data_IF_809779529477
#
_entry.id   IF_809779529477
#
_cell.length_a   1.000
_cell.length_b   1.000
_cell.length_c   1.000
_cell.angle_alpha   90.00
_cell.angle_beta   90.00
_cell.angle_gamma   90.00
#
_symmetry.space_group_name_H-M   'P 1'
#
loop_
_entity.id
_entity.type
_entity.pdbx_description
1 polymer ?
#
# COMPACT_ATOMS: atom_id res chain seq x y z
N UNK A 1 8.41 8.67 23.33
CA UNK A 1 8.67 7.23 22.84
C UNK A 1 8.02 7.03 21.23
N UNK A 2 8.63 6.10 20.93
CA UNK A 2 8.90 5.78 19.61
C UNK A 2 7.62 5.39 19.07
N UNK A 3 6.72 5.83 18.30
CA UNK A 3 5.81 4.77 17.18
C UNK A 3 6.02 4.01 16.27
N UNK A 4 5.27 2.88 16.24
CA UNK A 4 5.68 1.79 15.10
C UNK A 4 5.59 1.90 14.03
N UNK A 5 6.28 1.99 12.95
CA UNK A 5 5.62 2.19 11.53
C UNK A 5 4.90 0.78 10.85
N UNK A 6 4.07 0.36 10.89
CA UNK A 6 3.49 -0.60 9.71
C UNK A 6 3.60 -0.42 8.69
N UNK A 7 3.52 -1.19 7.91
CA UNK A 7 3.31 -1.13 6.37
C UNK A 7 2.21 -2.68 5.53
N UNK A 8 1.80 -2.46 5.05
CA UNK A 8 0.91 -3.16 4.29
C UNK A 8 1.26 -3.36 3.03
N UNK A 9 1.26 -4.63 2.74
CA UNK A 9 1.42 -4.73 1.16
C UNK A 9 0.56 -5.78 0.21
N UNK A 10 -0.13 -5.13 -0.45
CA UNK A 10 -1.24 -5.67 -0.83
C UNK A 10 -1.42 -5.72 -2.49
N UNK A 11 -1.03 -7.06 -2.19
CA UNK A 11 -0.84 -7.86 -4.13
C UNK A 11 -1.42 -9.34 -4.00
N UNK A 12 -2.23 -9.59 -5.33
CA UNK A 12 -2.90 -10.72 -5.43
C UNK A 12 -1.76 -11.93 -5.89
N UNK A 13 -0.15 -11.47 -6.25
CA UNK A 13 0.38 -12.14 -6.42
C UNK A 13 1.60 -12.65 -5.48
N UNK A 14 1.75 -13.55 -5.02
CA UNK A 14 2.57 -13.91 -3.27
C UNK A 14 4.12 -13.17 -3.83
N UNK A 15 4.46 -13.80 -5.14
CA UNK A 15 5.85 -13.39 -5.19
C UNK A 15 5.95 -11.79 -5.32
N UNK A 16 5.53 -10.73 -5.74
CA UNK A 16 5.16 -9.72 -5.84
C UNK A 16 5.09 -9.03 -4.11
N UNK A 17 4.64 -9.91 -3.74
CA UNK A 17 4.63 -9.29 -1.79
C UNK A 17 5.98 -9.99 -1.23
N UNK A 18 6.21 -11.08 -1.66
CA UNK A 18 8.26 -11.00 -1.25
C UNK A 18 9.00 -10.41 -1.54
N UNK A 19 8.74 -9.97 -2.48
CA UNK A 19 9.69 -8.77 -3.71
C UNK A 19 9.99 -7.81 -2.81
N UNK A 20 8.79 -7.22 -2.43
CA UNK A 20 9.03 -6.18 -2.09
C UNK A 20 9.52 -6.11 -0.36
N UNK A 21 9.10 -7.34 0.24
CA UNK A 21 9.25 -7.57 1.81
C UNK A 21 10.82 -7.90 1.75
N UNK A 22 11.31 -8.53 0.73
CA UNK A 22 12.85 -8.75 0.55
C UNK A 22 13.83 -7.72 -0.17
N UNK A 23 13.39 -7.13 -0.44
CA UNK A 23 14.20 -5.96 -1.44
C UNK A 23 14.18 -4.71 -1.24
N UNK A 24 13.79 -3.86 -0.17
CA UNK A 24 13.28 -3.07 0.48
C UNK A 24 14.02 -2.98 1.91
N UNK A 25 14.91 -2.63 2.44
CA UNK A 25 15.92 -2.18 3.74
C UNK A 25 14.56 -1.32 4.47
N UNK A 26 13.45 -1.52 4.71
CA UNK A 26 12.27 -1.48 5.55
C UNK A 26 12.73 -0.42 6.95
N UNK A 27 13.76 -1.32 7.71
CA UNK A 27 13.91 -0.63 9.02
C UNK A 27 14.64 0.73 8.74
N UNK A 28 15.74 0.73 7.26
CA UNK A 28 16.60 1.88 7.45
C UNK A 28 15.09 2.90 6.63
N UNK A 29 14.34 3.03 6.39
CA UNK A 29 12.99 3.91 5.82
C UNK A 29 12.79 4.29 7.33
N UNK A 30 12.54 3.55 8.54
CA UNK A 30 11.88 3.57 9.63
C UNK A 30 10.23 2.82 9.87
N UNK A 31 10.37 1.63 8.94
CA UNK A 31 9.25 0.64 9.22
C UNK A 31 9.74 -0.86 9.85
N UNK A 32 9.08 -0.64 10.82
CA UNK A 32 8.91 -1.77 12.12
C UNK A 32 8.83 -2.94 11.33
N UNK A 33 7.90 -3.62 10.82
CA UNK A 33 7.12 -4.65 10.41
C UNK A 33 6.68 -4.09 9.56
N UNK A 34 6.29 -5.63 8.48
CA UNK A 34 5.44 -5.38 7.04
C UNK A 34 4.67 -6.66 7.29
N UNK A 35 2.92 -6.59 6.36
CA UNK A 35 2.07 -7.59 6.25
C UNK A 35 2.22 -7.41 5.11
N UNK A 36 1.92 -9.02 4.85
CA UNK A 36 1.60 -9.29 3.32
C UNK A 36 -0.01 -9.67 3.46
N UNK A 37 -0.69 -9.08 2.26
CA UNK A 37 -2.31 -9.31 1.78
C UNK A 37 -2.75 -9.99 0.99
N UNK A 38 -3.16 -10.73 0.00
CA UNK A 38 -3.29 -10.74 -1.20
C UNK A 38 -4.54 -10.97 -2.12
N UNK A 39 -5.29 -9.85 -1.25
CA UNK A 39 -6.89 -9.52 -1.78
C UNK A 39 -7.14 -8.51 -0.25
N UNK A 40 -8.55 -7.73 -1.05
CA UNK A 40 -8.53 -6.39 0.08
C UNK A 40 -9.37 -7.41 1.55
N UNK A 41 -9.85 -8.31 1.37
CA UNK A 41 -10.88 -8.98 2.69
C UNK A 41 -9.96 -9.45 3.54
N UNK A 42 -8.57 -9.99 3.04
CA UNK A 42 -7.17 -10.11 4.02
C UNK A 42 -6.82 -8.73 4.09
N UNK A 43 -6.42 -8.11 3.56
CA UNK A 43 -6.06 -6.46 4.03
C UNK A 43 -6.68 -6.01 5.17
N UNK A 44 -7.85 -5.73 5.01
CA UNK A 44 -8.95 -5.49 6.25
C UNK A 44 -8.64 -6.17 7.48
N UNK A 45 -8.94 -7.18 7.41
CA UNK A 45 -8.87 -8.09 8.74
C UNK A 45 -6.98 -7.68 9.15
N UNK A 46 -6.22 -6.95 8.56
CA UNK A 46 -4.98 -6.84 9.53
C UNK A 46 -5.01 -6.01 9.65
N UNK A 47 -6.03 -4.78 9.06
CA UNK A 47 -5.94 -3.35 9.63
C UNK A 47 -6.61 -3.89 10.23
N UNK A 48 -7.68 -4.32 11.02
CA UNK A 48 -8.25 -4.29 12.43
C UNK A 48 -7.22 -4.94 13.42
N UNK A 49 -6.17 -5.69 13.37
CA UNK A 49 -5.53 -5.98 14.37
C UNK A 49 -4.41 -5.34 14.60
N UNK A 50 -4.06 -4.68 13.15
CA UNK A 50 -2.52 -4.22 13.30
C UNK A 50 -2.86 -2.12 12.91
N UNK A 51 -2.18 -1.73 13.84
CA UNK A 51 -2.37 -0.14 13.30
C UNK A 51 -1.20 0.32 12.05
N UNK A 52 -1.77 -0.05 10.87
CA UNK A 52 -1.21 0.43 9.56
C UNK A 52 -0.68 2.05 9.06
N UNK A 53 0.68 2.19 9.40
CA UNK A 53 0.23 3.55 8.24
C UNK A 53 1.01 3.75 7.25
N UNK A 54 1.31 2.53 6.86
CA UNK A 54 1.74 3.09 5.07
C UNK A 54 0.83 1.63 4.28
N UNK A 55 0.20 2.22 2.91
CA UNK A 55 -0.18 0.97 2.23
C UNK A 55 0.63 1.00 1.22
N UNK A 56 0.97 0.05 0.47
CA UNK A 56 1.49 0.05 -0.61
C UNK A 56 0.15 -1.03 -1.42
N UNK A 57 -0.45 -0.82 -2.25
CA UNK A 57 -1.51 -1.38 -3.05
C UNK A 57 -1.54 -1.61 -4.31
N UNK A 58 -1.37 -2.97 -5.41
CA UNK A 58 -1.89 -3.11 -6.42
C UNK A 58 -3.20 -2.98 -7.09
N UNK A 59 -3.47 -2.37 -8.31
CA UNK A 59 -5.07 -1.91 -8.36
C UNK A 59 -5.29 -2.52 -8.77
N UNK A 60 -4.60 -3.58 -9.55
CA UNK A 60 -5.38 -5.18 -10.15
C UNK A 60 -5.34 -6.08 -9.26
N UNK A 61 -6.57 -6.28 -8.90
CA UNK A 61 -7.09 -7.31 -8.07
C UNK A 61 -8.40 -8.02 -7.92
N UNK A 62 -8.40 -9.66 -8.14
CA UNK A 62 -9.79 -9.82 -8.17
C UNK A 62 -10.30 -9.50 -7.08
N UNK A 63 -11.34 -9.44 -7.88
CA UNK A 63 -12.68 -8.98 -6.59
C UNK A 63 -12.75 -7.16 -6.56
N UNK A 64 -12.65 -6.76 -5.62
CA UNK A 64 -12.17 -5.45 -5.40
C UNK A 64 -10.53 -4.80 -5.30
N UNK A 65 -10.51 -3.95 -6.70
CA UNK A 65 -9.35 -3.18 -7.15
C UNK A 65 -8.57 -2.09 -5.77
N UNK A 66 -7.32 -2.78 -6.04
CA UNK A 66 -6.71 -1.09 -5.09
C UNK A 66 -7.04 0.18 -4.86
N UNK A 67 -7.58 0.40 -6.26
CA UNK A 67 -8.55 1.96 -6.09
C UNK A 67 -9.73 2.03 -5.00
N UNK A 68 -10.32 1.11 -4.96
CA UNK A 68 -11.97 0.85 -4.46
C UNK A 68 -11.47 0.52 -2.94
N UNK A 69 -10.54 -0.50 -2.82
CA UNK A 69 -10.07 -0.72 -1.60
C UNK A 69 -9.14 0.74 -0.77
N UNK A 70 -8.56 1.42 -1.11
CA UNK A 70 -7.92 2.36 -0.43
C UNK A 70 -9.43 3.37 -1.14
N UNK A 71 -10.16 3.69 -1.50
CA UNK A 71 -10.82 4.41 -0.99
C UNK A 71 -11.79 4.34 0.22
N UNK A 72 -12.13 2.91 0.09
CA UNK A 72 -12.82 2.39 1.41
C UNK A 72 -11.92 2.80 2.51
N UNK A 73 -10.79 2.56 2.63
CA UNK A 73 -9.60 2.53 3.38
C UNK A 73 -9.58 4.67 3.84
N UNK A 74 -10.01 5.37 2.92
CA UNK A 74 -10.01 6.63 3.15
C UNK A 74 -11.09 7.64 4.06
N UNK A 75 -12.20 6.89 3.48
CA UNK A 75 -13.48 7.27 4.36
C UNK A 75 -13.65 6.41 5.42
N UNK A 76 -13.18 5.63 5.78
CA UNK A 76 -13.51 5.01 7.43
C UNK A 76 -12.15 6.24 8.09
N UNK A 77 -10.87 6.19 7.72
CA UNK A 77 -9.58 6.97 8.31
C UNK A 77 -10.53 8.48 8.34
N UNK A 78 -11.21 8.88 7.74
CA UNK A 78 -11.75 10.71 7.52
C UNK A 78 -12.39 11.11 8.85
N UNK A 79 -12.43 10.17 9.63
CA UNK A 79 -12.94 10.63 11.35
C UNK A 79 -11.81 10.32 12.19
N UNK A 80 -10.88 9.56 11.73
CA UNK A 80 -9.89 9.26 13.43
C UNK A 80 -8.61 9.16 12.58
N UNK A 81 -7.79 9.14 11.41
CA UNK A 81 -6.84 9.08 11.03
C UNK A 81 -6.16 9.47 9.83
N UNK A 82 -5.59 10.68 9.68
CA UNK A 82 -5.33 11.04 8.46
C UNK A 82 -3.44 10.55 8.16
N UNK A 83 -3.04 9.83 9.13
CA UNK A 83 -1.71 9.40 9.04
C UNK A 83 -1.47 8.29 7.92
N UNK A 84 -2.73 7.55 7.30
CA UNK A 84 -2.24 6.43 6.62
C UNK A 84 -1.39 6.79 5.38
N UNK A 85 -0.81 6.53 4.81
CA UNK A 85 0.23 7.00 3.55
C UNK A 85 -0.41 5.75 2.52
N UNK A 86 -1.00 6.51 1.54
CA UNK A 86 -1.29 5.07 0.15
C UNK A 86 -0.52 5.24 -0.88
N UNK A 87 0.13 4.26 -1.73
CA UNK A 87 0.74 4.11 -2.54
C UNK A 87 0.19 2.84 -3.46
N UNK A 88 -0.24 3.46 -4.84
CA UNK A 88 -0.45 2.64 -5.37
C UNK A 88 0.67 1.83 -6.47
N UNK A 89 0.62 0.95 -7.11
CA UNK A 89 1.45 0.01 -7.98
C UNK A 89 0.77 -0.39 -8.76
N UNK A 90 1.34 -0.79 -10.13
CA UNK A 90 0.60 -0.84 -11.38
C UNK A 90 1.42 -1.18 -12.31
N UNK A 91 1.25 -2.46 -13.11
CA UNK A 91 1.88 -2.70 -14.27
C UNK A 91 1.59 -1.96 -15.67
N UNK A 92 0.82 -1.54 -15.67
CA UNK A 92 -0.22 -0.63 -16.04
C UNK A 92 -0.58 0.63 -16.14
N UNK A 93 0.68 1.90 -16.23
CA UNK A 93 0.54 3.29 -16.25
C UNK A 93 -0.51 3.74 -17.52
N UNK A 94 -1.80 3.96 -16.27
CA UNK A 94 -2.66 4.69 -17.33
C UNK A 94 -3.37 6.03 -16.69
N UNK A 95 -3.42 6.60 -17.32
CA UNK A 95 -3.82 8.32 -16.53
C UNK A 95 -4.68 8.56 -16.18
N UNK A 96 -5.85 7.53 -16.52
CA UNK A 96 -7.21 7.64 -15.53
C UNK A 96 -7.10 7.45 -14.18
N UNK A 97 -5.93 5.85 -14.42
CA UNK A 97 -5.91 5.57 -12.69
C UNK A 97 -5.20 6.31 -11.75
N UNK A 98 -3.94 6.94 -12.48
CA UNK A 98 -3.32 7.83 -11.80
C UNK A 98 -3.67 8.88 -10.67
N UNK A 99 -4.62 9.22 -12.00
CA UNK A 99 -5.61 10.86 -11.68
C UNK A 99 -6.67 10.30 -10.57
N UNK A 100 -7.70 9.25 -10.67
CA UNK A 100 -8.40 9.00 -9.51
C UNK A 100 -7.32 8.29 -8.32
N UNK A 101 -6.39 7.83 -8.09
CA UNK A 101 -5.43 7.73 -7.09
C UNK A 101 -4.92 8.57 -6.46
N UNK A 102 -4.84 10.18 -7.42
CA UNK A 102 -4.29 11.14 -6.26
C UNK A 102 -5.92 11.97 -6.05
N UNK A 103 -7.02 11.64 -6.98
CA UNK A 103 -7.99 12.58 -6.28
C UNK A 103 -8.63 11.48 -4.94
N UNK A 104 -8.35 10.26 -4.50
CA UNK A 104 -8.71 9.25 -3.07
C UNK A 104 -7.68 9.82 -2.23
N UNK A 105 -6.54 10.77 -2.61
CA UNK A 105 -5.60 11.09 -1.31
C UNK A 105 -4.26 9.68 -1.45
N UNK A 106 -3.98 9.19 -2.16
CA UNK A 106 -2.73 8.61 -2.70
C UNK A 106 -1.76 9.36 -2.62
N UNK A 107 -0.70 8.75 -1.75
CA UNK A 107 0.67 10.18 -1.75
C UNK A 107 1.64 9.46 -2.80
N UNK A 108 1.56 8.84 -3.52
CA UNK A 108 2.51 8.31 -4.32
C UNK A 108 1.61 7.48 -5.74
N UNK A 109 2.40 7.03 -6.95
CA UNK A 109 2.05 5.86 -8.05
C UNK A 109 3.26 5.63 -8.63
N UNK A 110 3.47 4.05 -8.10
CA UNK A 110 4.64 3.58 -8.56
C UNK A 110 4.30 2.50 -9.67
N UNK A 111 5.02 2.66 -11.07
CA UNK A 111 5.13 1.03 -12.15
C UNK A 111 5.66 -0.11 -11.84
N UNK A 112 4.78 -1.32 -12.04
CA UNK A 112 5.65 -2.51 -11.55
C UNK A 112 6.72 -2.77 -13.38
N UNK A 113 7.89 -3.38 -13.30
CA UNK A 113 8.30 -3.92 -11.52
C UNK A 113 9.15 -2.84 -10.91
N UNK A 114 9.21 -2.55 -9.65
CA UNK A 114 9.60 -1.66 -8.56
C UNK A 114 11.16 -2.01 -8.99
N UNK A 115 11.84 -0.67 -8.95
CA UNK A 115 12.89 -0.27 -8.99
C UNK A 115 12.92 0.22 -6.96
N UNK A 116 13.67 -0.94 -6.64
CA UNK A 116 14.22 -0.96 -5.02
C UNK A 116 14.58 0.58 -4.58
N UNK A 117 15.77 1.17 -5.15
CA UNK A 117 16.47 2.52 -4.84
C UNK A 117 15.09 3.47 -5.42
N UNK A 118 13.76 3.39 -6.65
CA UNK A 118 13.24 4.52 -6.37
C UNK A 118 12.07 3.96 -5.21
N UNK A 119 12.42 3.10 -4.63
CA UNK A 119 11.46 3.04 -3.26
C UNK A 119 11.75 3.88 -2.43
N UNK A 120 12.94 3.31 -1.97
CA UNK A 120 13.60 3.83 -1.29
C UNK A 120 13.49 5.78 -1.16
N UNK A 121 13.82 6.24 -1.85
CA UNK A 121 13.78 7.98 -2.24
C UNK A 121 12.64 8.32 -2.06
N UNK A 122 11.57 7.25 -2.09
CA UNK A 122 9.76 7.86 -1.65
C UNK A 122 9.84 7.95 -0.31
#
# INVERSE_FOLDING_TARGET
MEMEIKALLVDDEEQCVKTLQDGIDWKDLGVAETFGAYNAVQAREIMKEEMISLILCDIEMPGESGLEFISSVREKADLNDENIECIILTCYPDYKFMRKAMQIGCSDYLIKPLDTDEMTAV
#
